data_IF_639374645744
#
_entry.id   IF_639374645744
#
_cell.length_a   1.000
_cell.length_b   1.000
_cell.length_c   1.000
_cell.angle_alpha   90.00
_cell.angle_beta   90.00
_cell.angle_gamma   90.00
#
_symmetry.space_group_name_H-M   'P 1'
#
loop_
_entity.id
_entity.type
_entity.pdbx_description
1 polymer ?
#
# COMPACT_ATOMS: atom_id res chain seq x y z
N UNK A 1 0.13 30.00 -20.65
CA UNK A 1 1.04 31.05 -21.43
C UNK A 1 1.94 31.14 -20.45
N UNK A 2 3.62 30.90 -21.05
CA UNK A 2 4.07 31.90 -19.74
C UNK A 2 4.22 33.37 -20.36
N UNK A 3 4.00 34.27 -19.30
CA UNK A 3 4.39 35.57 -19.44
C UNK A 3 5.75 36.46 -20.19
N UNK A 4 5.45 36.91 -21.20
CA UNK A 4 6.51 36.89 -22.00
C UNK A 4 7.46 37.85 -21.57
N UNK A 5 7.55 38.61 -20.38
CA UNK A 5 8.47 39.43 -19.19
C UNK A 5 9.48 38.07 -18.24
N UNK A 6 8.85 37.63 -18.34
CA UNK A 6 9.38 36.36 -17.26
C UNK A 6 10.51 36.00 -17.57
N UNK A 7 11.90 36.35 -17.14
CA UNK A 7 13.25 35.31 -17.60
C UNK A 7 13.22 34.78 -16.41
N UNK A 8 13.81 33.33 -16.60
CA UNK A 8 14.23 32.42 -15.58
C UNK A 8 15.43 32.31 -15.27
N UNK A 9 15.86 32.49 -13.87
CA UNK A 9 17.17 33.11 -13.54
C UNK A 9 17.97 32.07 -13.95
N UNK A 10 19.68 32.69 -14.77
CA UNK A 10 20.31 32.37 -15.21
C UNK A 10 21.15 31.14 -14.61
N UNK A 11 20.93 31.41 -13.20
CA UNK A 11 21.48 30.61 -11.93
C UNK A 11 20.37 29.75 -10.91
N UNK A 12 20.73 28.50 -11.18
CA UNK A 12 20.03 27.59 -10.09
C UNK A 12 20.28 28.17 -8.65
N UNK A 13 19.58 28.01 -7.68
CA UNK A 13 20.10 28.21 -6.24
C UNK A 13 19.47 26.72 -5.74
N UNK A 14 20.56 26.02 -5.44
CA UNK A 14 20.36 24.60 -4.98
C UNK A 14 19.51 24.59 -3.38
N UNK A 15 19.56 25.88 -2.85
CA UNK A 15 19.02 26.05 -1.72
C UNK A 15 17.65 26.39 -2.13
N UNK A 16 16.49 26.97 -2.75
CA UNK A 16 15.79 27.42 -3.45
C UNK A 16 14.90 25.69 -3.87
N UNK A 17 16.09 25.71 -4.73
CA UNK A 17 15.64 24.47 -5.91
C UNK A 17 15.04 23.24 -5.24
N UNK A 18 15.76 22.28 -4.15
CA UNK A 18 16.04 21.24 -3.90
C UNK A 18 14.34 21.41 -2.63
N UNK A 19 14.44 22.54 -1.78
CA UNK A 19 13.12 22.23 -0.97
C UNK A 19 11.39 22.33 -2.42
N UNK A 20 11.94 22.97 -2.89
CA UNK A 20 10.48 22.91 -4.33
C UNK A 20 10.55 21.66 -4.51
N UNK A 21 10.88 21.14 -5.21
CA UNK A 21 11.40 19.51 -5.58
C UNK A 21 10.59 18.65 -4.10
N UNK A 22 11.55 18.40 -3.22
CA UNK A 22 11.14 18.31 -2.04
C UNK A 22 9.06 18.40 -1.50
N UNK A 23 8.93 19.22 -1.39
CA UNK A 23 7.05 20.06 -1.49
C UNK A 23 6.46 19.43 -2.43
N UNK A 24 6.90 19.49 -3.72
CA UNK A 24 6.04 18.67 -4.88
C UNK A 24 5.74 17.51 -4.84
N UNK A 25 7.03 16.69 -4.19
CA UNK A 25 6.75 15.51 -4.12
C UNK A 25 6.37 14.83 -2.51
N UNK A 26 6.06 15.78 -1.47
CA UNK A 26 5.70 15.61 -0.46
C UNK A 26 4.20 14.57 -0.59
N UNK A 27 4.04 13.63 0.66
CA UNK A 27 2.80 13.17 1.01
C UNK A 27 2.07 14.54 1.66
N UNK A 28 2.93 15.52 2.44
CA UNK A 28 1.58 16.09 3.76
C UNK A 28 1.94 17.86 3.13
N UNK A 29 2.78 18.06 2.25
CA UNK A 29 2.49 19.75 1.98
C UNK A 29 2.44 19.89 0.64
N UNK A 30 1.54 20.96 0.66
CA UNK A 30 1.27 21.26 -1.05
C UNK A 30 0.26 20.16 -1.66
N UNK A 31 -0.87 19.98 -0.90
CA UNK A 31 -1.71 18.80 -1.38
C UNK A 31 -2.67 18.98 -2.61
N UNK A 32 -3.14 19.94 -2.78
CA UNK A 32 -3.92 20.84 -3.65
C UNK A 32 -3.03 20.90 -5.09
N UNK A 33 -1.51 20.67 -4.80
CA UNK A 33 -0.70 21.07 -6.25
C UNK A 33 0.49 20.20 -6.46
N UNK A 34 0.68 19.59 -4.99
CA UNK A 34 1.58 18.65 -5.21
C UNK A 34 1.58 17.22 -6.41
N UNK A 35 2.52 16.43 -6.53
CA UNK A 35 2.62 15.63 -7.68
C UNK A 35 1.68 14.25 -7.19
N UNK A 36 1.91 13.97 -5.86
CA UNK A 36 1.39 12.69 -5.11
C UNK A 36 -0.10 12.56 -5.16
N UNK A 37 -0.45 13.30 -4.62
CA UNK A 37 -2.07 13.74 -4.66
C UNK A 37 -2.55 13.86 -5.93
N UNK A 38 -1.50 14.65 -7.02
CA UNK A 38 -2.37 14.73 -8.63
C UNK A 38 -2.22 13.21 -9.32
N UNK A 39 -1.32 12.49 -8.78
CA UNK A 39 -1.02 10.73 -9.22
C UNK A 39 -2.28 9.81 -8.43
N UNK A 40 -2.58 10.44 -7.39
CA UNK A 40 -3.35 9.14 -6.49
C UNK A 40 -4.44 10.47 -5.74
N UNK A 41 -5.61 10.96 -6.69
CA UNK A 41 -6.53 12.01 -6.21
C UNK A 41 -7.70 11.41 -5.36
N UNK A 42 -8.01 9.98 -5.40
CA UNK A 42 -8.75 9.31 -4.73
C UNK A 42 -8.71 8.07 -3.80
N UNK A 43 -8.82 7.96 -2.51
CA UNK A 43 -8.61 6.62 -2.12
C UNK A 43 -9.59 6.04 -0.96
N UNK A 44 -9.65 4.76 -1.30
CA UNK A 44 -10.37 3.89 -0.24
C UNK A 44 -10.35 3.48 0.79
N UNK A 45 -10.61 3.57 1.99
CA UNK A 45 -9.65 2.42 3.63
C UNK A 45 -10.18 0.97 3.46
N UNK A 46 -9.41 0.04 3.17
CA UNK A 46 -10.15 -1.34 2.96
C UNK A 46 -10.34 -1.37 4.61
N UNK A 47 -11.68 -2.83 4.48
CA UNK A 47 -11.82 -3.37 6.14
C UNK A 47 -10.72 -4.09 6.19
N UNK A 48 -10.16 -4.56 7.71
CA UNK A 48 -9.17 -5.23 7.74
C UNK A 48 -9.74 -6.14 9.23
N UNK A 49 -9.20 -7.38 8.73
CA UNK A 49 -9.42 -8.62 9.55
C UNK A 49 -8.27 -9.02 9.95
N UNK A 50 -7.85 -9.21 11.45
CA UNK A 50 -6.53 -10.09 11.53
C UNK A 50 -6.69 -11.30 11.98
N UNK A 51 -5.66 -12.39 12.04
CA UNK A 51 -5.34 -13.09 12.96
C UNK A 51 -3.53 -13.45 12.74
N UNK A 52 -3.19 -13.44 13.66
CA UNK A 52 -1.56 -13.63 14.71
C UNK A 52 -1.42 -15.34 14.58
N UNK A 53 -0.33 -15.52 13.64
CA UNK A 53 -0.06 -17.10 13.67
C UNK A 53 0.91 -17.30 14.73
N UNK A 54 -0.02 -18.47 15.93
CA UNK A 54 1.02 -18.85 16.67
C UNK A 54 2.38 -19.58 16.41
N UNK A 55 3.10 -19.67 17.63
CA UNK A 55 4.41 -20.49 17.54
C UNK A 55 5.72 -19.78 17.13
N UNK A 56 6.05 -18.62 16.40
CA UNK A 56 7.10 -17.55 16.70
C UNK A 56 7.48 -17.66 15.10
N UNK A 57 9.01 -18.03 15.26
CA UNK A 57 9.90 -18.01 14.13
C UNK A 57 9.69 -19.28 13.19
N UNK A 58 9.29 -19.22 12.35
CA UNK A 58 9.70 -20.45 10.88
C UNK A 58 8.29 -21.41 11.38
N UNK A 59 6.94 -20.76 12.09
CA UNK A 59 5.70 -21.55 12.29
C UNK A 59 4.89 -21.67 11.30
N UNK A 60 5.35 -20.28 10.34
CA UNK A 60 4.32 -20.40 9.17
C UNK A 60 4.58 -21.47 8.36
N UNK A 61 6.01 -22.28 8.31
CA UNK A 61 5.88 -23.72 7.65
C UNK A 61 5.32 -24.79 7.66
N UNK A 62 4.26 -24.76 8.62
CA UNK A 62 3.28 -25.41 9.45
C UNK A 62 1.97 -25.40 8.75
N UNK A 63 1.81 -24.19 8.47
CA UNK A 63 0.23 -23.99 7.95
C UNK A 63 0.49 -23.78 6.33
N UNK A 64 -0.85 -24.59 6.18
CA UNK A 64 -1.05 -24.33 4.72
C UNK A 64 -2.23 -22.98 4.25
N UNK A 65 -2.42 -22.36 3.10
CA UNK A 65 -3.57 -21.23 3.17
C UNK A 65 -4.79 -21.89 3.83
N UNK A 66 -4.85 -22.83 3.46
CA UNK A 66 -6.41 -23.15 3.64
C UNK A 66 -6.57 -23.27 5.68
N UNK A 67 -5.14 -23.96 5.80
CA UNK A 67 -5.46 -23.65 7.41
C UNK A 67 -5.35 -22.55 8.05
N UNK A 68 -5.34 -21.73 7.54
CA UNK A 68 -4.65 -19.98 8.10
C UNK A 68 -6.52 -19.65 7.89
N UNK A 69 -7.45 -19.94 6.68
CA UNK A 69 -8.63 -19.19 6.22
C UNK A 69 -9.93 -20.06 6.72
N UNK A 70 -9.13 -21.12 7.77
CA UNK A 70 -10.07 -21.60 8.71
C UNK A 70 -10.03 -21.11 9.99
N UNK A 71 -9.31 -20.07 10.10
CA UNK A 71 -8.53 -19.32 11.38
C UNK A 71 -9.77 -18.29 11.36
N UNK A 72 -10.21 -17.88 12.79
CA UNK A 72 -11.10 -16.77 13.16
C UNK A 72 -10.63 -15.42 13.40
N UNK A 73 -10.31 -15.10 12.13
CA UNK A 73 -10.01 -13.30 12.05
C UNK A 73 -10.62 -12.41 12.79
N UNK A 74 -10.52 -11.08 13.63
CA UNK A 74 -11.03 -10.27 14.12
C UNK A 74 -10.46 -8.99 13.87
N UNK A 75 -11.49 -7.82 13.57
CA UNK A 75 -11.47 -6.48 13.43
C UNK A 75 -10.09 -6.33 13.37
N UNK A 76 -9.39 -4.94 12.86
CA UNK A 76 -8.38 -4.33 12.88
C UNK A 76 -8.57 -3.01 12.57
N UNK A 77 -7.70 -2.33 12.49
CA UNK A 77 -7.46 -1.18 11.80
C UNK A 77 -6.22 -0.56 11.40
N UNK A 78 -5.90 0.20 10.23
CA UNK A 78 -4.68 1.00 9.82
C UNK A 78 -4.24 1.83 11.17
N UNK A 79 -3.20 1.68 11.22
CA UNK A 79 -2.22 2.27 12.50
C UNK A 79 -2.07 1.42 13.56
N UNK A 80 -2.22 0.31 14.25
CA UNK A 80 -2.42 -1.05 14.37
C UNK A 80 -1.27 -1.60 14.58
N UNK A 81 -0.58 -1.39 15.70
CA UNK A 81 0.69 -2.38 16.06
C UNK A 81 1.03 -3.92 15.90
N UNK A 82 1.95 -4.34 15.15
CA UNK A 82 2.06 -5.76 15.07
C UNK A 82 3.36 -6.41 15.78
N UNK A 83 3.44 -7.54 16.33
CA UNK A 83 4.68 -8.14 16.48
C UNK A 83 4.51 -9.52 17.51
N UNK A 84 5.93 -10.17 18.30
CA UNK A 84 7.21 -9.33 18.18
C UNK A 84 8.04 -9.74 16.64
N UNK A 85 9.33 -9.03 17.03
CA UNK A 85 9.58 -9.52 15.54
C UNK A 85 9.69 -11.15 14.93
N UNK A 86 9.80 -11.37 14.32
CA UNK A 86 9.64 -12.91 13.57
C UNK A 86 8.05 -13.38 13.64
N UNK A 87 7.47 -12.39 14.17
CA UNK A 87 5.98 -13.14 14.28
C UNK A 87 5.48 -13.20 12.65
N UNK A 88 4.43 -14.27 12.21
CA UNK A 88 3.26 -13.69 11.05
C UNK A 88 2.23 -13.49 11.36
N UNK A 89 1.53 -12.31 10.63
CA UNK A 89 0.15 -11.73 10.94
C UNK A 89 -0.31 -11.91 9.69
N UNK A 90 -1.84 -12.35 9.52
CA UNK A 90 -2.52 -12.58 8.48
C UNK A 90 -3.53 -11.43 8.66
N UNK A 91 -3.83 -10.92 7.09
CA UNK A 91 -5.30 -10.02 7.43
C UNK A 91 -6.05 -10.69 6.22
N UNK A 92 -7.28 -10.69 6.58
CA UNK A 92 -8.44 -10.70 5.52
C UNK A 92 -8.78 -8.93 5.33
N UNK A 93 -8.10 -8.83 3.76
CA UNK A 93 -8.68 -7.14 3.46
C UNK A 93 -9.57 -7.40 2.61
N UNK A 94 -10.90 -6.65 2.96
CA UNK A 94 -12.41 -6.66 2.32
C UNK A 94 -11.92 -5.23 1.36
N UNK A 95 -12.46 -5.18 0.18
CA UNK A 95 -11.98 -4.17 -0.59
C UNK A 95 -12.96 -3.58 -1.43
N UNK A 96 -13.95 -2.85 -1.05
CA UNK A 96 -15.03 -1.82 -1.69
C UNK A 96 -14.46 -0.50 -3.05
N UNK A 97 -14.55 -1.50 -3.95
CA UNK A 97 -13.77 -0.56 -5.03
C UNK A 97 -15.07 0.66 -5.55
N UNK A 98 -14.86 2.10 -5.63
CA UNK A 98 -16.27 2.86 -6.05
C UNK A 98 -16.93 3.13 -7.85
N UNK A 99 -17.78 2.91 -8.04
CA UNK A 99 -18.21 3.13 -9.04
C UNK A 99 -17.61 4.25 -9.93
N UNK A 100 -16.87 5.19 -9.47
CA UNK A 100 -16.57 6.19 -9.77
C UNK A 100 -15.28 6.05 -10.10
N UNK A 101 -14.48 5.05 -10.07
CA UNK A 101 -13.47 4.85 -10.46
C UNK A 101 -13.21 3.70 -12.20
N UNK A 102 -14.42 3.72 -12.18
CA UNK A 102 -14.52 3.36 -13.71
C UNK A 102 -13.72 3.78 -14.70
N UNK A 103 -12.39 3.06 -15.52
CA UNK A 103 -12.04 3.64 -16.79
C UNK A 103 -10.84 4.09 -15.95
N UNK A 104 -10.15 4.03 -14.62
CA UNK A 104 -9.13 4.63 -14.19
C UNK A 104 -8.42 2.81 -13.69
N UNK A 105 -7.24 3.39 -13.38
CA UNK A 105 -6.10 2.07 -12.96
C UNK A 105 -6.07 2.48 -11.53
N UNK A 106 -6.88 1.12 -10.77
CA UNK A 106 -6.79 1.00 -9.16
C UNK A 106 -5.47 0.07 -8.53
N UNK A 107 -4.92 0.68 -7.61
CA UNK A 107 -3.62 0.35 -6.68
C UNK A 107 -4.57 -0.57 -5.69
N UNK A 108 -4.08 -1.37 -4.69
CA UNK A 108 -3.61 -2.10 -3.83
C UNK A 108 -2.96 -1.10 -3.15
N UNK A 109 -2.83 -1.03 -1.68
CA UNK A 109 -1.37 -0.12 -1.25
C UNK A 109 -1.62 -0.65 0.17
N UNK A 110 -0.60 -1.45 0.64
CA UNK A 110 0.01 -1.99 1.69
C UNK A 110 1.15 -1.34 2.17
N UNK A 111 1.20 -0.49 3.27
CA UNK A 111 2.50 0.07 3.53
C UNK A 111 2.50 -0.31 5.69
N UNK A 112 3.15 -1.77 5.88
CA UNK A 112 3.52 -1.96 7.18
C UNK A 112 4.65 -1.39 7.87
N UNK A 113 5.49 -0.57 7.32
CA UNK A 113 6.87 -0.66 7.67
C UNK A 113 7.89 -2.06 7.68
N UNK A 114 7.24 -3.07 6.65
CA UNK A 114 8.06 -4.45 7.22
C UNK A 114 7.73 -4.59 5.75
N UNK A 115 7.89 -6.65 5.45
CA UNK A 115 7.79 -7.19 4.30
C UNK A 115 6.41 -7.89 4.50
N UNK A 116 5.78 -7.92 2.94
CA UNK A 116 4.38 -9.08 3.59
C UNK A 116 4.74 -9.52 1.86
N UNK A 117 3.12 -10.35 2.11
CA UNK A 117 2.89 -11.44 0.78
C UNK A 117 1.71 -10.97 0.53
N UNK A 118 0.79 -10.51 -0.45
CA UNK A 118 -0.40 -10.76 -0.96
C UNK A 118 -0.74 -11.45 -1.83
N UNK A 119 -1.59 -11.97 -1.40
CA UNK A 119 -2.43 -13.67 -1.80
C UNK A 119 -3.97 -12.96 -2.55
N UNK A 120 -4.59 -13.83 -3.70
CA UNK A 120 -6.00 -13.56 -4.23
C UNK A 120 -6.62 -14.91 -3.00
N UNK A 121 -7.75 -14.61 -3.21
CA UNK A 121 -8.87 -14.96 -2.41
C UNK A 121 -8.82 -16.67 -2.43
N UNK A 122 -8.87 -16.94 -3.55
CA UNK A 122 -7.89 -18.64 -4.14
C UNK A 122 -6.85 -18.79 -3.65
N UNK A 123 -5.55 -18.25 -2.74
CA UNK A 123 -4.64 -18.63 -2.28
C UNK A 123 -3.24 -18.53 -3.11
N UNK A 124 -3.47 -18.10 -4.26
CA UNK A 124 -2.52 -17.71 -5.35
C UNK A 124 -1.61 -16.43 -4.93
N UNK A 125 -0.34 -16.84 -5.19
CA UNK A 125 0.47 -16.01 -4.44
C UNK A 125 0.70 -14.70 -5.65
N UNK A 126 -0.02 -13.27 -5.31
CA UNK A 126 0.13 -12.49 -5.98
C UNK A 126 1.55 -11.77 -6.09
N UNK A 127 2.06 -11.17 -5.21
CA UNK A 127 2.63 -10.16 -4.81
C UNK A 127 3.53 -10.15 -3.72
N UNK A 128 5.15 -10.06 -3.52
CA UNK A 128 5.70 -9.78 -2.60
C UNK A 128 5.58 -8.12 -2.38
N UNK A 129 5.26 -7.29 -1.55
CA UNK A 129 5.64 -6.50 -0.56
C UNK A 129 7.05 -6.23 0.39
N UNK A 130 6.81 -4.88 0.51
CA UNK A 130 8.00 -4.43 0.89
C UNK A 130 8.19 -2.87 1.10
N UNK A 131 7.98 -2.54 2.18
CA UNK A 131 8.43 -0.38 3.27
C UNK A 131 9.48 -0.28 2.46
N UNK A 132 10.18 -0.87 2.72
CA UNK A 132 12.01 -0.77 2.99
C UNK A 132 12.57 1.19 2.27
N UNK A 133 13.39 1.30 3.34
CA UNK A 133 13.45 3.12 3.86
C UNK A 133 14.91 2.66 2.23
N UNK A 134 14.69 1.59 1.53
CA UNK A 134 16.04 1.49 1.22
C UNK A 134 15.49 1.04 -0.99
N UNK A 135 16.30 0.35 -1.60
CA UNK A 135 16.25 0.60 -2.66
C UNK A 135 15.29 -0.30 -3.77
N UNK A 136 14.15 -0.75 -3.16
CA UNK A 136 13.35 -2.03 -2.91
C UNK A 136 11.78 -1.73 -2.89
N UNK A 137 11.30 -0.40 -2.34
CA UNK A 137 10.12 -0.01 -2.27
C UNK A 137 9.11 -0.74 -3.25
N UNK A 138 8.28 -1.49 -2.69
CA UNK A 138 7.07 -1.98 -3.30
C UNK A 138 5.76 -2.49 -2.42
N UNK A 139 5.34 -0.94 -2.44
CA UNK A 139 3.96 -0.81 -1.29
C UNK A 139 2.38 -1.07 -2.21
N UNK A 140 2.52 -1.28 -3.15
CA UNK A 140 1.39 -1.10 -4.06
C UNK A 140 1.31 -1.93 -4.82
N UNK A 141 -0.03 -2.53 -5.56
CA UNK A 141 -0.31 -4.06 -6.58
C UNK A 141 -1.35 -3.37 -7.29
N UNK A 142 -0.90 -3.64 -8.51
CA UNK A 142 -2.29 -3.19 -9.78
C UNK A 142 -3.37 -4.25 -9.70
N UNK A 143 -4.19 -3.60 -9.13
CA UNK A 143 -5.96 -4.20 -9.30
C UNK A 143 -6.08 -4.57 -10.89
N UNK A 144 -6.32 -3.16 -11.47
CA UNK A 144 -6.93 -2.98 -12.24
C UNK A 144 -6.05 -1.88 -13.33
N UNK A 145 -5.45 -2.62 -14.78
CA UNK A 145 -5.06 -0.74 -15.34
C UNK A 145 -6.17 -0.04 -15.80
N UNK A 146 -7.42 -0.60 -15.49
CA UNK A 146 -8.62 0.33 -16.18
C UNK A 146 -10.19 -0.55 -15.78
N UNK A 147 -10.55 -0.19 -14.62
CA UNK A 147 -11.08 -0.94 -13.92
C UNK A 147 -12.87 -0.48 -14.85
N UNK A 148 -13.69 -1.61 -14.92
CA UNK A 148 -14.70 -2.01 -15.34
C UNK A 148 -15.57 -1.40 -15.13
N UNK A 149 -15.88 -2.08 -13.47
CA UNK A 149 -16.96 -1.12 -12.42
C UNK A 149 -17.87 -2.84 -12.70
N UNK A 150 -16.86 -4.11 -12.81
CA UNK A 150 -18.15 -5.01 -12.75
C UNK A 150 -17.51 -6.13 -11.51
N UNK A 151 -16.81 -5.23 -10.59
CA UNK A 151 -16.13 -6.18 -9.17
C UNK A 151 -16.33 -5.21 -8.30
N UNK A 152 -17.13 -5.02 -7.54
CA UNK A 152 -17.30 -3.48 -6.87
C UNK A 152 -16.63 -4.51 -5.42
N UNK A 153 -16.47 -5.16 -5.32
CA UNK A 153 -15.84 -6.23 -3.98
C UNK A 153 -15.16 -7.23 -4.09
N UNK A 154 -13.69 -6.79 -3.04
CA UNK A 154 -12.67 -7.93 -3.67
C UNK A 154 -11.97 -8.42 -2.44
N UNK A 155 -12.07 -9.73 -1.97
CA UNK A 155 -11.14 -9.93 -0.84
C UNK A 155 -10.07 -10.76 -1.10
N UNK A 156 -8.97 -9.89 -0.59
CA UNK A 156 -7.38 -10.04 -0.44
C UNK A 156 -6.70 -10.64 0.55
N UNK A 157 -5.74 -11.51 0.63
CA UNK A 157 -5.13 -11.77 1.70
C UNK A 157 -3.92 -11.48 2.02
N UNK A 158 -3.15 -10.81 3.48
CA UNK A 158 -2.15 -10.14 3.35
C UNK A 158 -1.28 -10.76 4.39
N UNK A 159 -0.57 -12.03 3.95
CA UNK A 159 1.09 -12.26 5.43
C UNK A 159 1.62 -11.28 5.15
N UNK A 160 1.80 -10.83 6.51
CA UNK A 160 2.77 -9.73 6.99
C UNK A 160 4.15 -10.41 7.93
N UNK A 161 4.90 -10.29 7.55
CA UNK A 161 5.90 -10.33 8.84
C UNK A 161 6.60 -9.63 9.45
N UNK A 162 6.53 -9.60 10.76
CA UNK A 162 6.62 -8.40 12.04
C UNK A 162 8.09 -8.78 11.88
N UNK A 163 8.30 -7.49 11.47
CA UNK A 163 9.94 -7.33 10.78
C UNK A 163 9.83 -4.97 10.75
N UNK A 164 10.51 -5.01 11.80
CA UNK A 164 11.12 -3.28 11.38
C UNK A 164 12.20 -3.36 10.44
N UNK A 165 11.85 -2.87 9.11
CA UNK A 165 12.60 -2.65 8.55
C UNK A 165 13.53 -1.28 7.88
#
# INVERSE_FOLDING_TARGET
>A
MADPGVQAPMHKNSKATIPRVQNFISSSRFSQVNLVDRLYPFNQPAELLHWALPGGEGAWQQYTFEDIMDQTFTPTTVGTSFGPTWSTHWFRVLLTIPTEWTGKEVRFRWDSGSEATLWSEDGVVLQGLSSSASAQVRTDYVLSSSYDGSTPALTLYVEMAGSKI
#
